data_IF_730633529692
#
_entry.id   IF_730633529692
#
_cell.length_a   1.000
_cell.length_b   1.000
_cell.length_c   1.000
_cell.angle_alpha   90.00
_cell.angle_beta   90.00
_cell.angle_gamma   90.00
#
_symmetry.space_group_name_H-M   'P 1'
#
loop_
_entity.id
_entity.type
_entity.pdbx_description
1 polymer ?
#
# COMPACT_ATOMS: atom_id res chain seq x y z
N UNK A 1 28.68 5.30 19.29
CA UNK A 1 28.31 6.21 19.29
C UNK A 1 28.25 7.29 18.23
N UNK A 2 28.57 7.14 16.84
CA UNK A 2 28.00 8.08 15.68
C UNK A 2 26.92 8.44 15.10
N UNK A 3 26.93 9.59 15.42
CA UNK A 3 25.22 10.70 15.28
C UNK A 3 25.60 10.51 13.58
N UNK A 4 24.40 9.88 12.85
CA UNK A 4 24.13 9.92 11.65
C UNK A 4 23.56 11.70 11.06
N UNK A 5 24.42 12.42 10.70
CA UNK A 5 24.36 13.70 10.44
C UNK A 5 23.12 14.05 9.43
N UNK A 6 21.74 13.13 9.24
CA UNK A 6 20.57 13.39 8.51
C UNK A 6 20.32 14.79 8.12
N UNK A 7 21.32 14.80 7.12
CA UNK A 7 21.03 16.30 6.50
C UNK A 7 19.04 16.29 5.72
N UNK A 8 18.59 16.75 6.77
CA UNK A 8 17.76 17.10 6.56
C UNK A 8 17.48 18.55 5.92
N UNK A 9 16.93 18.48 4.40
CA UNK A 9 17.10 19.61 3.41
C UNK A 9 15.82 21.46 3.97
N UNK A 10 16.42 22.12 4.49
CA UNK A 10 16.04 23.55 5.17
C UNK A 10 14.56 23.52 4.65
N UNK A 11 13.53 23.28 5.24
CA UNK A 11 11.84 24.13 5.04
C UNK A 11 11.81 25.03 4.02
N UNK A 12 12.83 25.84 3.71
CA UNK A 12 12.54 26.72 2.86
C UNK A 12 12.58 26.49 1.86
N UNK A 13 13.67 25.72 1.25
CA UNK A 13 14.21 24.84 -0.14
C UNK A 13 13.41 23.72 -0.41
N UNK A 14 12.59 23.04 0.27
CA UNK A 14 11.78 22.24 0.25
C UNK A 14 10.15 23.31 -0.43
N UNK A 15 9.82 24.09 0.63
CA UNK A 15 8.74 25.13 -0.20
C UNK A 15 8.76 25.80 -1.16
N UNK A 16 10.45 26.15 -1.50
CA UNK A 16 10.56 26.76 -3.21
C UNK A 16 10.47 25.70 -4.14
N UNK A 17 10.87 24.48 -3.83
CA UNK A 17 10.87 23.42 -5.11
C UNK A 17 9.35 23.07 -5.21
N UNK A 18 8.50 23.08 -4.16
CA UNK A 18 7.00 22.07 -4.42
C UNK A 18 6.65 23.88 -4.74
N UNK A 19 6.83 25.24 -4.56
CA UNK A 19 6.28 26.01 -5.33
C UNK A 19 6.62 26.25 -6.68
N UNK A 20 8.05 25.82 -7.27
CA UNK A 20 8.77 25.77 -8.72
C UNK A 20 7.39 24.68 -9.44
N UNK A 21 7.71 23.29 -8.63
CA UNK A 21 7.22 21.96 -9.45
C UNK A 21 5.50 22.79 -10.12
N UNK A 22 4.77 23.13 -8.66
CA UNK A 22 3.06 23.92 -8.95
C UNK A 22 2.88 25.14 -9.79
N UNK A 23 4.03 26.28 -9.81
CA UNK A 23 3.63 26.96 -10.64
C UNK A 23 3.77 26.34 -12.37
N UNK A 24 4.94 25.80 -12.85
CA UNK A 24 4.71 24.58 -14.32
C UNK A 24 3.52 24.18 -14.39
N UNK A 25 2.98 23.63 -13.16
CA UNK A 25 1.34 22.63 -13.61
C UNK A 25 0.38 24.01 -13.68
N UNK A 26 0.08 24.99 -12.39
CA UNK A 26 -0.72 25.84 -12.83
C UNK A 26 -0.89 27.02 -13.78
N UNK A 27 0.27 27.30 -14.77
CA UNK A 27 0.36 27.82 -15.89
C UNK A 27 -0.58 26.76 -16.93
N UNK A 28 -0.20 25.50 -16.85
CA UNK A 28 -0.97 25.14 -18.09
C UNK A 28 -2.16 24.82 -17.67
N UNK A 29 -2.66 24.18 -16.47
CA UNK A 29 -3.77 23.75 -16.08
C UNK A 29 -4.96 24.28 -15.25
N UNK A 30 -4.15 25.28 -14.66
CA UNK A 30 -5.14 26.39 -13.47
C UNK A 30 -6.20 26.92 -14.31
N UNK A 31 -7.40 27.37 -14.03
CA UNK A 31 -7.94 28.12 -14.20
C UNK A 31 -8.13 29.84 -13.87
N UNK A 32 -8.29 30.82 -14.69
CA UNK A 32 -8.06 32.43 -14.74
C UNK A 32 -9.06 32.73 -13.45
N UNK A 33 -8.62 33.09 -12.15
CA UNK A 33 -9.79 33.46 -11.46
C UNK A 33 -9.55 35.23 -11.08
N UNK A 34 -10.78 35.66 -11.45
CA UNK A 34 -10.70 37.02 -10.98
C UNK A 34 -11.50 37.60 -10.14
N UNK A 35 -11.45 38.86 -9.36
CA UNK A 35 -11.89 39.05 -7.63
C UNK A 35 -12.30 40.60 -8.38
N UNK A 36 -13.81 40.86 -7.38
CA UNK A 36 -13.68 42.38 -7.25
C UNK A 36 -14.13 43.28 -8.35
N UNK A 37 -14.64 43.96 -8.19
CA UNK A 37 -15.40 45.03 -9.63
C UNK A 37 -14.20 45.41 -10.78
N UNK A 38 -13.02 45.36 -10.56
CA UNK A 38 -11.78 45.22 -11.57
C UNK A 38 -11.88 44.24 -12.05
N UNK A 39 -12.21 42.86 -11.78
CA UNK A 39 -11.83 41.65 -12.29
C UNK A 39 -10.17 41.03 -12.13
N UNK A 40 -9.62 41.72 -11.09
CA UNK A 40 -8.47 41.68 -10.86
C UNK A 40 -8.08 39.95 -10.88
N UNK A 41 -6.87 39.48 -11.64
CA UNK A 41 -6.20 37.90 -11.96
C UNK A 41 -6.02 37.72 -10.20
N UNK A 42 -6.85 36.62 -9.13
CA UNK A 42 -6.54 35.92 -7.98
C UNK A 42 -4.94 35.30 -8.44
N UNK A 43 -4.05 35.71 -7.65
CA UNK A 43 -2.15 34.81 -7.31
C UNK A 43 -2.40 33.83 -7.27
N UNK A 44 -1.71 32.66 -7.77
CA UNK A 44 -1.91 31.36 -7.47
C UNK A 44 -1.88 30.86 -6.16
N UNK A 45 -0.91 31.49 -5.24
CA UNK A 45 -0.92 31.02 -3.88
C UNK A 45 -2.52 31.16 -2.99
N UNK A 46 -3.10 32.39 -3.36
CA UNK A 46 -3.66 32.72 -2.66
C UNK A 46 -5.25 32.19 -3.34
N UNK A 47 -5.15 31.39 -4.89
CA UNK A 47 -6.09 30.33 -5.12
C UNK A 47 -5.94 29.34 -4.62
N UNK A 48 -5.00 28.56 -4.05
CA UNK A 48 -4.39 27.27 -2.99
C UNK A 48 -4.75 27.73 -1.85
N UNK A 49 -5.10 28.69 -0.96
CA UNK A 49 -5.20 28.76 0.14
C UNK A 49 -6.79 28.30 1.00
N UNK A 50 -6.92 28.39 1.89
CA UNK A 50 -8.00 27.23 2.41
C UNK A 50 -9.19 28.24 2.53
N UNK A 51 -10.44 28.39 1.69
CA UNK A 51 -11.55 28.41 1.95
C UNK A 51 -12.67 28.07 2.25
N UNK A 52 -13.84 28.78 3.47
CA UNK A 52 -14.54 28.41 4.12
C UNK A 52 -16.16 28.52 2.94
N UNK A 53 -15.85 29.17 1.70
CA UNK A 53 -16.91 29.56 1.09
C UNK A 53 -16.90 28.80 -0.28
N UNK A 54 -18.08 28.14 -0.52
CA UNK A 54 -18.11 27.02 -1.76
C UNK A 54 -17.35 27.95 -3.20
N UNK A 55 -16.91 27.27 -3.73
CA UNK A 55 -16.42 27.52 -5.41
C UNK A 55 -17.47 27.90 -6.15
N UNK A 56 -16.94 28.73 -6.69
CA UNK A 56 -17.86 29.16 -8.05
C UNK A 56 -17.45 29.09 -9.58
N UNK A 57 -16.24 28.41 -9.14
CA UNK A 57 -15.51 27.66 -10.51
C UNK A 57 -14.35 26.94 -10.48
N UNK A 58 -14.99 26.01 -11.11
CA UNK A 58 -13.62 24.78 -10.73
C UNK A 58 -11.42 25.73 -10.88
N UNK A 59 -10.68 24.67 -10.04
CA UNK A 59 -9.50 25.33 -9.73
C UNK A 59 -8.93 25.25 -11.03
N UNK A 60 -8.78 23.82 -12.03
CA UNK A 60 -8.22 22.83 -13.14
C UNK A 60 -9.36 23.54 -14.37
N UNK A 61 -9.03 23.80 -15.29
CA UNK A 61 -9.36 24.05 -16.63
C UNK A 61 -10.05 22.37 -17.10
N UNK A 62 -11.38 22.89 -16.63
CA UNK A 62 -12.24 21.53 -17.28
C UNK A 62 -13.04 21.50 -18.25
N UNK A 63 -13.64 20.77 -19.21
CA UNK A 63 -14.99 20.77 -20.08
C UNK A 63 -16.09 21.43 -19.46
N UNK A 64 -16.89 21.58 -19.56
CA UNK A 64 -18.40 22.19 -19.43
C UNK A 64 -19.07 20.97 -18.45
N UNK A 65 -19.01 20.00 -19.24
CA UNK A 65 -19.61 18.94 -18.58
C UNK A 65 -19.39 18.52 -17.12
N UNK A 66 -17.90 18.64 -17.17
CA UNK A 66 -17.46 18.03 -15.16
C UNK A 66 -17.86 19.64 -14.50
N UNK A 67 -17.73 20.71 -14.92
CA UNK A 67 -17.78 22.16 -14.23
C UNK A 67 -18.59 21.96 -12.74
N UNK A 68 -20.21 21.07 -12.81
CA UNK A 68 -21.11 20.91 -12.12
C UNK A 68 -20.51 19.93 -10.90
N UNK A 69 -19.89 18.88 -11.44
CA UNK A 69 -19.52 17.96 -10.55
C UNK A 69 -18.21 18.21 -9.61
N UNK A 70 -17.18 19.07 -10.38
CA UNK A 70 -16.23 19.99 -9.77
C UNK A 70 -16.85 20.54 -8.38
N UNK A 71 -17.48 21.30 -8.80
CA UNK A 71 -18.34 22.35 -7.88
C UNK A 71 -18.50 21.59 -6.64
N UNK A 72 -19.36 20.44 -7.01
CA UNK A 72 -20.01 19.23 -6.23
C UNK A 72 -18.95 18.29 -5.15
N UNK A 73 -17.73 18.12 -5.68
CA UNK A 73 -16.83 17.60 -5.23
C UNK A 73 -16.28 18.30 -4.03
N UNK A 74 -16.02 20.18 -4.18
CA UNK A 74 -15.42 20.79 -3.38
C UNK A 74 -16.48 21.05 -1.85
N UNK A 75 -18.06 20.81 -2.27
CA UNK A 75 -18.86 20.64 -1.10
C UNK A 75 -18.75 19.44 -0.49
N UNK A 76 -18.78 18.65 -0.87
CA UNK A 76 -18.39 16.95 -0.05
C UNK A 76 -16.97 17.35 0.21
N UNK A 77 -15.98 17.42 -0.20
CA UNK A 77 -14.91 17.53 0.48
C UNK A 77 -14.96 18.61 1.85
N UNK A 78 -15.45 19.94 1.92
CA UNK A 78 -15.87 20.67 2.89
C UNK A 78 -17.16 19.83 3.86
N UNK A 79 -17.70 19.40 3.76
CA UNK A 79 -18.89 18.48 4.48
C UNK A 79 -17.85 17.45 5.40
N UNK A 80 -17.11 16.62 5.01
CA UNK A 80 -15.84 15.91 5.18
C UNK A 80 -15.25 16.32 6.09
N UNK A 81 -14.56 17.02 5.95
CA UNK A 81 -13.27 18.13 6.50
C UNK A 81 -14.25 18.55 8.25
N UNK A 82 -15.83 18.85 8.11
CA UNK A 82 -16.45 19.39 9.02
C UNK A 82 -16.63 21.01 8.12
N UNK A 83 -16.34 21.45 7.98
CA UNK A 83 -16.04 23.21 7.07
C UNK A 83 -17.72 23.37 6.69
N UNK A 84 -18.57 22.19 6.28
CA UNK A 84 -19.84 22.80 5.93
C UNK A 84 -20.95 22.01 6.69
N UNK A 85 -21.85 22.64 7.07
CA UNK A 85 -23.02 21.93 7.67
C UNK A 85 -23.70 20.52 7.04
N UNK A 86 -24.05 19.50 8.12
CA UNK A 86 -25.00 18.73 7.30
C UNK A 86 -26.35 18.32 8.01
N UNK A 87 -27.31 17.63 7.38
CA UNK A 87 -28.04 16.18 8.03
C UNK A 87 -27.42 15.75 9.47
N UNK A 88 -27.79 15.54 10.49
CA UNK A 88 -27.61 14.74 11.32
C UNK A 88 -27.49 13.24 11.04
N UNK A 89 -27.99 12.70 10.60
CA UNK A 89 -28.23 11.51 9.60
C UNK A 89 -27.67 11.36 8.55
N UNK A 90 -26.50 12.08 7.96
CA UNK A 90 -26.01 12.15 6.89
C UNK A 90 -24.13 11.23 7.45
N UNK A 91 -23.65 10.06 6.77
CA UNK A 91 -22.52 9.21 7.59
C UNK A 91 -21.42 9.83 6.17
N UNK A 92 -20.45 10.58 6.64
CA UNK A 92 -19.08 10.47 5.83
C UNK A 92 -18.62 9.69 4.59
N UNK A 93 -19.31 8.87 5.38
CA UNK A 93 -18.83 7.41 4.24
C UNK A 93 -19.40 7.35 2.56
N UNK A 94 -20.84 7.79 2.85
CA UNK A 94 -21.15 7.99 1.77
C UNK A 94 -21.15 9.38 0.89
N UNK A 95 -20.83 10.14 1.40
CA UNK A 95 -20.08 11.44 0.83
C UNK A 95 -18.98 10.92 -0.44
N UNK A 96 -17.86 10.29 0.86
CA UNK A 96 -16.58 9.45 -0.11
C UNK A 96 -16.73 8.96 -0.78
N UNK A 97 -18.03 7.87 -0.75
CA UNK A 97 -18.11 6.73 -1.88
C UNK A 97 -18.39 7.79 -3.05
N UNK A 98 -19.61 8.61 -2.83
CA UNK A 98 -19.49 9.67 -3.79
C UNK A 98 -18.60 10.30 -5.13
N UNK A 99 -17.71 10.62 -3.91
CA UNK A 99 -16.79 11.29 -4.47
C UNK A 99 -15.39 10.21 -5.50
N UNK A 100 -15.39 9.22 -4.58
CA UNK A 100 -14.69 8.28 -5.56
C UNK A 100 -15.36 7.44 -6.75
N UNK A 101 -16.82 7.60 -6.76
CA UNK A 101 -17.41 7.51 -8.08
C UNK A 101 -17.38 7.89 -8.85
N UNK A 102 -16.97 9.25 -8.54
CA UNK A 102 -16.73 10.54 -9.87
C UNK A 102 -15.27 10.13 -10.17
N UNK A 103 -14.41 10.18 -9.34
CA UNK A 103 -13.10 10.30 -9.54
C UNK A 103 -12.38 9.43 -10.31
N UNK A 104 -12.89 7.70 -10.00
CA UNK A 104 -12.95 6.65 -11.11
C UNK A 104 -13.40 6.69 -12.63
N UNK A 105 -14.75 7.16 -12.10
CA UNK A 105 -15.49 7.94 -13.24
C UNK A 105 -14.88 8.47 -14.76
N UNK A 106 -13.82 9.89 -13.82
CA UNK A 106 -13.65 10.87 -14.72
C UNK A 106 -12.51 11.04 -14.20
N UNK A 107 -11.61 10.83 -15.39
CA UNK A 107 -9.96 10.96 -14.83
C UNK A 107 -9.92 12.26 -14.76
N UNK A 108 -10.68 13.45 -15.46
CA UNK A 108 -9.91 15.28 -15.25
C UNK A 108 -10.53 15.42 -13.63
N UNK A 109 -11.63 14.92 -13.28
CA UNK A 109 -11.72 15.36 -11.82
C UNK A 109 -11.03 14.49 -11.00
N UNK A 110 -10.07 14.10 -10.92
CA UNK A 110 -9.09 12.94 -10.14
C UNK A 110 -8.14 14.14 -9.86
N UNK A 111 -7.61 14.92 -10.81
CA UNK A 111 -6.64 16.46 -10.17
C UNK A 111 -7.28 17.46 -9.70
N UNK A 112 -8.78 17.81 -10.01
CA UNK A 112 -9.37 18.50 -9.43
C UNK A 112 -9.99 18.53 -7.86
N UNK A 113 -9.81 17.07 -7.87
CA UNK A 113 -10.00 16.34 -6.41
C UNK A 113 -8.93 17.20 -5.34
N UNK A 114 -7.72 16.50 -5.92
CA UNK A 114 -6.31 16.38 -5.05
C UNK A 114 -5.79 17.97 -4.87
N UNK A 115 -6.49 19.09 -5.96
CA UNK A 115 -6.01 20.34 -5.83
C UNK A 115 -6.75 20.81 -4.71
N UNK A 116 -8.58 20.40 -4.73
CA UNK A 116 -9.31 20.99 -3.97
C UNK A 116 -8.69 20.42 -2.43
N UNK A 117 -8.39 19.45 -1.83
CA UNK A 117 -7.63 18.74 -1.18
C UNK A 117 -6.38 19.83 -0.43
N UNK A 118 -5.35 20.07 -1.06
CA UNK A 118 -4.45 20.72 -1.11
C UNK A 118 -4.93 22.04 -0.49
N UNK A 119 -5.61 22.62 -1.35
CA UNK A 119 -6.38 23.79 -1.44
C UNK A 119 -6.89 23.80 0.51
N UNK A 120 -7.86 22.92 0.31
CA UNK A 120 -8.54 23.41 2.18
C UNK A 120 -6.76 23.07 3.22
N UNK A 121 -6.50 21.81 2.15
CA UNK A 121 -5.00 21.69 3.95
C UNK A 121 -4.21 22.86 4.00
N UNK A 122 -3.96 23.96 2.97
CA UNK A 122 -2.72 24.91 2.79
C UNK A 122 -3.82 26.33 3.76
N UNK A 123 -3.00 26.49 4.73
CA UNK A 123 -3.55 27.68 5.56
C UNK A 123 -4.45 27.90 6.09
N UNK A 124 -4.96 26.57 6.69
CA UNK A 124 -6.44 26.12 7.09
C UNK A 124 -6.16 26.33 8.93
N UNK A 125 -7.00 27.27 9.57
CA UNK A 125 -6.69 27.79 10.73
C UNK A 125 -7.75 26.78 11.85
N UNK A 126 -7.90 25.64 11.66
CA UNK A 126 -8.70 24.24 12.11
C UNK A 126 -8.14 23.64 11.93
N UNK A 127 -7.53 22.61 13.38
CA UNK A 127 -6.84 21.68 13.59
C UNK A 127 -7.75 20.45 12.92
N UNK A 128 -8.93 20.22 13.24
CA UNK A 128 -9.78 19.07 12.95
C UNK A 128 -10.00 19.29 11.73
N UNK A 129 -9.91 20.30 10.76
CA UNK A 129 -10.39 20.81 9.41
C UNK A 129 -9.08 19.87 9.10
N UNK A 130 -8.12 20.37 9.03
CA UNK A 130 -6.92 19.60 8.97
C UNK A 130 -6.79 17.97 9.19
N UNK A 131 -7.25 17.78 10.15
CA UNK A 131 -7.28 16.52 10.40
C UNK A 131 -7.86 15.38 9.09
N UNK A 132 -9.18 15.92 9.20
CA UNK A 132 -10.54 14.93 8.69
C UNK A 132 -10.07 15.38 6.84
N UNK A 133 -9.19 16.19 6.56
CA UNK A 133 -8.59 16.43 5.28
C UNK A 133 -7.25 16.05 4.91
N UNK A 134 -6.23 15.39 5.94
CA UNK A 134 -5.47 14.35 5.43
C UNK A 134 -6.05 12.83 5.46
N UNK A 135 -6.93 12.59 6.62
CA UNK A 135 -7.53 11.21 6.67
C UNK A 135 -8.66 10.97 4.85
N UNK A 136 -9.12 12.33 4.54
CA UNK A 136 -9.85 11.59 3.25
C UNK A 136 -8.64 11.96 2.44
N UNK A 137 -7.79 12.23 2.60
CA UNK A 137 -6.23 12.23 1.39
C UNK A 137 -5.66 10.55 1.38
N UNK A 138 -5.43 10.19 2.85
CA UNK A 138 -5.48 8.68 2.57
C UNK A 138 -6.68 8.11 2.35
N UNK A 139 -7.57 8.15 2.61
CA UNK A 139 -8.58 7.00 1.81
C UNK A 139 -8.26 7.46 0.32
N UNK A 140 -8.46 8.26 -0.54
CA UNK A 140 -8.44 8.64 -2.04
C UNK A 140 -7.34 8.27 -2.61
N UNK A 141 -6.03 8.38 -2.37
CA UNK A 141 -4.92 8.13 -3.10
C UNK A 141 -4.98 6.33 -3.16
N UNK A 142 -5.78 5.67 -2.23
CA UNK A 142 -5.64 3.76 -2.20
C UNK A 142 -6.55 3.73 -3.28
N UNK A 143 -7.75 4.73 -4.30
CA UNK A 143 -8.49 4.29 -4.94
C UNK A 143 -8.06 4.70 -6.37
N UNK A 144 -7.39 5.80 -6.37
CA UNK A 144 -7.52 6.21 -7.44
C UNK A 144 -6.30 7.22 -7.79
N UNK A 145 -5.27 6.94 -8.64
CA UNK A 145 -3.77 8.07 -8.44
C UNK A 145 -3.80 9.53 -9.26
N UNK A 146 -3.49 10.61 -9.07
CA UNK A 146 -3.48 12.09 -9.82
C UNK A 146 -3.12 11.37 -11.28
N UNK A 147 -3.01 12.32 -12.67
CA UNK A 147 -2.79 12.10 -13.28
C UNK A 147 -1.54 12.35 -13.61
N UNK A 148 -0.39 12.28 -14.48
CA UNK A 148 1.06 12.13 -14.92
C UNK A 148 1.80 13.46 -14.47
N UNK A 149 0.94 14.20 -14.68
CA UNK A 149 1.30 15.88 -15.13
C UNK A 149 1.19 16.36 -13.54
N UNK A 150 0.58 15.65 -12.49
CA UNK A 150 -0.08 16.41 -11.51
C UNK A 150 1.04 15.43 -10.01
N UNK A 151 1.35 14.26 -10.59
CA UNK A 151 2.21 13.26 -9.20
C UNK A 151 3.43 13.99 -8.47
N UNK A 152 4.29 15.00 -8.88
CA UNK A 152 5.08 15.14 -8.80
C UNK A 152 4.84 16.20 -7.41
N UNK A 153 3.92 17.32 -8.30
CA UNK A 153 3.38 18.61 -6.91
C UNK A 153 2.86 17.79 -6.15
N UNK A 154 1.65 16.67 -6.24
CA UNK A 154 1.29 15.87 -4.97
C UNK A 154 2.30 15.46 -4.11
N UNK A 155 3.37 14.46 -4.90
CA UNK A 155 4.18 13.86 -3.77
C UNK A 155 5.56 14.87 -2.69
N UNK A 156 5.22 15.62 -3.48
CA UNK A 156 6.06 17.41 -3.05
C UNK A 156 5.04 17.43 -2.12
N UNK A 157 4.08 18.24 -2.50
CA UNK A 157 2.73 18.42 -1.45
C UNK A 157 3.10 17.73 0.32
N UNK A 158 2.96 16.41 -0.11
CA UNK A 158 2.58 15.62 0.80
C UNK A 158 3.84 15.19 1.81
N UNK A 159 5.23 15.16 1.21
CA UNK A 159 6.16 15.40 1.98
C UNK A 159 6.80 16.45 2.68
N UNK A 160 5.89 17.68 2.24
CA UNK A 160 6.16 18.98 3.19
C UNK A 160 5.71 18.57 4.77
N UNK A 161 4.78 17.49 4.91
CA UNK A 161 4.13 17.23 5.82
C UNK A 161 4.69 16.26 6.89
N UNK A 162 5.69 15.62 6.59
CA UNK A 162 6.18 14.24 7.02
C UNK A 162 7.03 14.56 8.69
N UNK A 163 6.92 16.05 8.53
CA UNK A 163 7.64 15.92 10.08
C UNK A 163 6.60 17.02 10.95
N UNK A 164 5.41 17.02 10.78
CA UNK A 164 4.34 17.91 11.26
C UNK A 164 3.91 17.48 12.45
N UNK A 165 3.92 18.15 13.56
CA UNK A 165 3.73 18.17 14.86
C UNK A 165 2.89 18.41 15.18
N UNK A 166 1.77 18.81 14.09
CA UNK A 166 0.32 19.38 14.27
C UNK A 166 -0.50 17.14 14.53
N UNK A 167 -1.03 17.14 15.62
CA UNK A 167 -1.88 16.34 15.92
C UNK A 167 -1.06 14.80 15.41
N UNK A 168 -1.77 13.83 14.18
CA UNK A 168 -1.15 12.81 13.73
C UNK A 168 -0.70 13.12 12.25
N UNK A 169 -0.85 14.40 12.05
CA UNK A 169 -0.92 14.81 10.33
C UNK A 169 0.85 13.53 9.82
N UNK A 170 2.39 13.83 10.63
CA UNK A 170 2.97 13.19 10.33
C UNK A 170 2.65 11.38 9.85
N UNK A 171 1.45 10.66 10.72
CA UNK A 171 1.61 9.64 9.79
C UNK A 171 0.94 9.50 9.22
N UNK A 172 -0.38 10.44 9.09
CA UNK A 172 -1.11 10.52 8.04
C UNK A 172 -1.04 10.83 6.46
N UNK A 173 0.51 11.95 6.56
CA UNK A 173 0.80 12.48 5.53
C UNK A 173 1.90 11.36 4.76
N UNK A 174 2.60 10.61 5.63
CA UNK A 174 3.41 9.60 5.48
C UNK A 174 3.00 8.09 4.68
N UNK A 175 1.99 7.71 5.70
CA UNK A 175 0.67 6.41 5.06
C UNK A 175 0.06 7.14 3.55
N UNK A 176 -0.05 8.27 3.49
CA UNK A 176 -0.61 8.90 2.41
C UNK A 176 0.48 8.39 1.08
N UNK A 177 1.53 9.14 1.10
CA UNK A 177 2.69 9.11 0.31
C UNK A 177 2.95 7.77 -0.16
N UNK A 178 2.79 6.69 0.99
CA UNK A 178 3.27 5.44 0.85
C UNK A 178 1.92 4.82 -0.68
N UNK A 179 1.01 5.02 0.11
CA UNK A 179 -0.36 4.28 -0.91
C UNK A 179 -0.82 5.22 -1.84
N UNK A 180 0.10 6.50 -2.05
CA UNK A 180 0.07 7.40 -3.63
C UNK A 180 1.20 6.65 -4.38
N UNK A 181 2.41 6.09 -4.14
CA UNK A 181 3.13 5.71 -4.82
C UNK A 181 2.63 4.25 -5.47
N UNK A 182 2.15 3.35 -4.65
CA UNK A 182 1.16 1.99 -5.10
C UNK A 182 0.10 2.28 -5.66
N UNK A 183 -0.41 3.48 -5.48
CA UNK A 183 -2.01 3.94 -6.65
C UNK A 183 -1.55 4.11 -8.17
N UNK A 184 -0.36 4.82 -8.18
CA UNK A 184 0.09 5.57 -9.60
C UNK A 184 0.73 4.17 -10.27
N UNK A 185 1.27 2.86 -9.41
CA UNK A 185 2.10 1.77 -10.18
C UNK A 185 0.46 1.41 -10.94
N UNK A 186 -0.29 1.16 -9.99
CA UNK A 186 -1.64 0.25 -10.19
C UNK A 186 -2.88 0.79 -11.04
N UNK A 187 -2.53 1.95 -10.69
CA UNK A 187 -3.66 2.70 -11.54
C UNK A 187 -5.00 3.21 -10.82
N UNK A 188 -6.14 3.66 -11.34
CA UNK A 188 -7.53 3.80 -10.60
C UNK A 188 -8.11 2.57 -10.34
N UNK A 189 -8.90 2.15 -9.58
CA UNK A 189 -9.58 1.17 -9.23
C UNK A 189 -10.99 0.98 -10.26
N UNK A 190 -11.47 -0.46 -10.67
CA UNK A 190 -12.07 -0.18 -11.90
C UNK A 190 -13.63 -0.41 -11.37
N UNK A 191 -14.02 -0.39 -9.73
CA UNK A 191 -15.23 -0.30 -9.42
C UNK A 191 -15.05 0.78 -8.32
N UNK A 192 -15.96 1.15 -8.08
CA UNK A 192 -16.28 1.92 -6.74
C UNK A 192 -16.21 1.26 -5.65
N UNK A 193 -15.72 1.45 -4.55
CA UNK A 193 -15.48 0.95 -3.63
C UNK A 193 -17.00 1.40 -2.77
N UNK A 194 -17.26 0.11 -1.84
CA UNK A 194 -18.47 -0.40 -0.78
C UNK A 194 -18.04 0.79 0.55
N UNK A 195 -19.02 0.96 1.23
CA UNK A 195 -18.98 1.89 2.44
C UNK A 195 -17.93 0.79 3.42
N UNK A 196 -18.11 -0.31 3.27
CA UNK A 196 -16.84 -0.99 4.19
C UNK A 196 -15.75 -1.12 4.03
N UNK A 197 -15.59 -1.12 2.66
CA UNK A 197 -14.08 -0.58 2.48
C UNK A 197 -13.28 0.28 2.38
N UNK A 198 -14.26 1.68 2.43
CA UNK A 198 -14.28 3.16 2.74
C UNK A 198 -13.79 3.21 4.58
N UNK A 199 -14.48 2.55 5.59
CA UNK A 199 -14.88 2.41 6.40
C UNK A 199 -13.30 1.73 7.12
N UNK A 200 -13.06 0.73 6.39
CA UNK A 200 -11.25 0.02 6.39
C UNK A 200 -10.54 1.23 5.81
N UNK A 201 -10.56 1.93 4.79
CA UNK A 201 -9.51 2.84 4.16
C UNK A 201 -9.51 3.85 5.23
N UNK A 202 -10.14 4.10 5.92
CA UNK A 202 -10.31 5.24 6.75
C UNK A 202 -9.54 4.98 8.29
N UNK A 203 -9.79 3.65 8.51
CA UNK A 203 -8.97 2.76 9.59
C UNK A 203 -7.45 2.98 9.28
N UNK A 204 -7.30 2.44 8.17
CA UNK A 204 -6.32 2.19 7.36
C UNK A 204 -4.43 3.07 8.32
N UNK A 205 -5.01 3.86 8.02
CA UNK A 205 -3.66 5.04 8.90
C UNK A 205 -3.28 4.56 9.91
N UNK A 206 -4.21 4.17 11.38
CA UNK A 206 -4.12 4.31 12.68
C UNK A 206 -4.22 2.63 12.36
N UNK A 207 -4.72 1.30 11.56
CA UNK A 207 -4.61 0.05 11.90
C UNK A 207 -3.30 -0.31 10.52
N UNK A 208 -2.24 0.19 10.44
CA UNK A 208 -1.39 -0.70 9.43
C UNK A 208 -1.51 -1.88 8.76
N UNK A 209 -2.43 -2.48 7.73
CA UNK A 209 -2.35 -3.77 7.31
C UNK A 209 -1.06 -4.56 7.42
N UNK A 210 -0.90 -5.42 7.38
CA UNK A 210 0.28 -6.39 7.85
C UNK A 210 0.37 -7.00 6.22
N UNK A 211 -0.59 -7.07 5.31
CA UNK A 211 -0.35 -7.29 3.71
C UNK A 211 -0.07 -6.52 2.77
N UNK A 212 0.37 -6.62 1.77
CA UNK A 212 0.64 -5.79 1.16
C UNK A 212 1.73 -5.15 1.62
N UNK A 213 2.48 -5.02 2.94
CA UNK A 213 3.32 -4.22 3.28
C UNK A 213 5.26 -4.67 3.14
N UNK A 214 6.25 -3.98 3.38
CA UNK A 214 7.37 -4.18 3.40
C UNK A 214 7.59 -4.80 4.84
N UNK A 215 8.76 -5.54 4.78
CA UNK A 215 8.90 -6.13 5.90
C UNK A 215 9.37 -4.92 7.41
N UNK A 216 10.17 -4.21 6.92
CA UNK A 216 10.15 -3.21 7.93
C UNK A 216 9.42 -2.49 8.10
N UNK A 217 8.62 -2.30 7.57
CA UNK A 217 7.35 -1.44 8.30
C UNK A 217 6.34 -2.57 8.93
N UNK A 218 6.24 -3.81 9.02
CA UNK A 218 5.19 -4.58 9.66
C UNK A 218 6.05 -4.70 10.87
N UNK A 219 7.70 -4.89 10.78
CA UNK A 219 8.30 -4.73 12.25
C UNK A 219 8.28 -3.45 12.81
N UNK A 220 7.61 -2.51 12.73
CA UNK A 220 7.78 -1.27 13.36
C UNK A 220 6.30 -1.53 14.39
N UNK A 221 5.78 -2.08 14.13
CA UNK A 221 4.21 -2.44 15.29
C UNK A 221 5.07 -3.77 15.87
N UNK A 222 5.26 -3.21 17.10
CA UNK A 222 5.06 -4.21 18.34
C UNK A 222 4.33 -5.37 17.69
N UNK A 223 2.80 -5.01 18.05
CA UNK A 223 2.02 -5.79 18.16
C UNK A 223 1.76 -6.82 16.82
N UNK A 224 2.47 -6.44 15.92
CA UNK A 224 3.29 -7.28 14.75
C UNK A 224 4.00 -8.27 14.74
N UNK A 225 4.44 -8.31 15.93
CA UNK A 225 6.11 -8.83 15.97
C UNK A 225 6.47 -9.96 16.73
N UNK A 226 6.72 -10.74 15.99
CA UNK A 226 7.02 -12.27 17.21
C UNK A 226 8.32 -11.86 18.35
N UNK A 227 8.42 -11.73 19.73
CA UNK A 227 9.17 -11.28 20.42
C UNK A 227 10.15 -12.62 20.55
N UNK A 228 9.53 -13.59 20.39
CA UNK A 228 10.66 -15.13 20.42
C UNK A 228 11.48 -14.72 19.40
N UNK A 229 11.37 -14.81 18.02
CA UNK A 229 11.67 -15.38 17.08
C UNK A 229 12.24 -13.91 16.22
N UNK A 230 11.57 -12.57 16.71
CA UNK A 230 11.84 -11.25 15.72
C UNK A 230 11.42 -11.28 14.78
N UNK A 231 10.86 -12.31 14.06
CA UNK A 231 10.15 -11.99 12.65
C UNK A 231 7.92 -11.40 12.59
N UNK A 232 7.71 -11.43 11.81
CA UNK A 232 6.41 -10.99 11.52
C UNK A 232 5.58 -12.12 12.27
N UNK A 233 4.62 -11.75 13.18
CA UNK A 233 3.58 -12.79 13.95
C UNK A 233 2.42 -13.69 13.12
N UNK A 234 2.36 -12.85 12.21
CA UNK A 234 1.59 -13.72 11.10
C UNK A 234 2.40 -14.88 10.65
N UNK A 235 4.05 -14.81 10.56
CA UNK A 235 4.54 -16.02 9.97
C UNK A 235 4.41 -17.48 11.15
N UNK A 236 4.39 -17.05 12.43
CA UNK A 236 4.55 -17.95 13.22
C UNK A 236 3.22 -18.52 13.36
N UNK A 237 2.26 -17.36 13.67
CA UNK A 237 0.71 -18.03 14.01
C UNK A 237 0.30 -19.03 12.57
N UNK A 238 0.96 -18.56 11.29
CA UNK A 238 -0.09 -19.40 10.23
C UNK A 238 1.12 -20.93 10.40
N UNK A 239 2.38 -20.81 10.49
CA UNK A 239 3.09 -22.04 10.57
C UNK A 239 2.71 -22.85 12.09
N UNK A 240 2.52 -22.26 12.96
CA UNK A 240 2.03 -23.35 14.34
C UNK A 240 0.63 -23.71 13.98
N UNK A 241 -0.65 -23.27 13.11
CA UNK A 241 -1.58 -23.75 13.02
C UNK A 241 -1.49 -24.89 12.07
N UNK A 242 -0.64 -24.69 10.90
CA UNK A 242 -0.22 -25.90 9.83
C UNK A 242 0.21 -26.77 10.36
N UNK A 243 0.95 -26.70 11.04
CA UNK A 243 2.04 -27.94 11.95
C UNK A 243 0.69 -28.55 13.00
N UNK A 244 0.22 -27.66 13.62
CA UNK A 244 -1.04 -28.50 14.66
C UNK A 244 -2.91 -29.00 13.87
N UNK A 245 -2.51 -28.81 12.79
CA UNK A 245 -3.75 -29.51 11.81
C UNK A 245 -3.30 -30.68 10.58
N UNK A 246 -2.05 -31.14 11.11
CA UNK A 246 -0.98 -32.35 10.77
C UNK A 246 -1.06 -31.74 9.31
N UNK A 247 -0.61 -30.32 9.05
CA UNK A 247 -0.20 -30.63 7.46
C UNK A 247 1.09 -30.83 7.12
N UNK A 248 1.31 -31.42 7.48
CA UNK A 248 3.11 -32.05 6.97
C UNK A 248 2.63 -33.89 6.50
N UNK A 249 1.04 -34.13 6.78
CA UNK A 249 0.76 -35.55 6.17
C UNK A 249 0.17 -35.36 5.54
N UNK A 250 -0.48 -33.69 5.30
CA UNK A 250 -1.46 -33.68 4.66
C UNK A 250 -1.60 -33.39 2.80
N UNK A 251 -2.30 -34.60 2.11
CA UNK A 251 -1.87 -35.02 0.84
C UNK A 251 -1.94 -33.45 -0.19
N UNK A 252 -0.99 -32.93 -0.53
CA UNK A 252 -1.23 -31.75 -1.45
C UNK A 252 -1.37 -30.70 -1.08
N UNK A 253 -0.90 -30.72 0.35
CA UNK A 253 -0.44 -29.27 1.27
C UNK A 253 0.34 -28.28 0.45
N UNK A 254 0.16 -26.89 0.48
CA UNK A 254 0.44 -25.99 -0.05
C UNK A 254 0.37 -25.80 -1.77
N UNK A 255 -0.63 -27.17 -2.54
CA UNK A 255 -0.71 -27.15 -3.74
C UNK A 255 -1.94 -26.98 -4.44
N UNK A 256 -2.81 -27.86 -3.18
CA UNK A 256 -4.22 -27.71 -2.89
C UNK A 256 -4.76 -26.27 -2.68
N UNK A 257 -5.59 -25.48 -2.96
CA UNK A 257 -6.18 -24.33 -2.40
C UNK A 257 -6.92 -24.51 -1.06
N UNK A 258 -7.02 -23.90 -0.21
CA UNK A 258 -7.91 -23.57 0.93
C UNK A 258 -9.23 -23.02 0.40
N UNK A 259 -10.48 -23.34 0.95
CA UNK A 259 -11.77 -22.23 0.93
C UNK A 259 -10.98 -20.82 0.96
N UNK A 260 -11.69 -20.37 -0.31
CA UNK A 260 -11.77 -19.04 -0.13
C UNK A 260 -12.03 -18.00 0.62
N UNK A 261 -13.48 -18.43 1.28
CA UNK A 261 -14.24 -17.70 2.07
C UNK A 261 -13.46 -17.62 3.61
N UNK A 262 -13.01 -19.32 3.83
CA UNK A 262 -12.24 -18.85 5.30
C UNK A 262 -10.83 -18.35 5.35
N UNK A 263 -10.21 -18.37 4.23
CA UNK A 263 -9.27 -18.13 3.97
C UNK A 263 -9.11 -16.30 3.69
N UNK A 264 -10.27 -15.92 3.31
CA UNK A 264 -10.33 -14.18 3.51
C UNK A 264 -10.85 -13.64 4.80
N UNK A 265 -11.68 -14.65 5.67
CA UNK A 265 -12.08 -14.24 6.74
C UNK A 265 -10.98 -14.44 7.74
N UNK A 266 -9.86 -15.40 7.53
CA UNK A 266 -8.99 -15.30 8.68
C UNK A 266 -7.62 -14.48 8.48
N UNK A 267 -7.46 -13.79 6.65
CA UNK A 267 -7.08 -12.87 6.71
C UNK A 267 -7.58 -11.39 6.92
N UNK A 268 -8.86 -11.39 6.97
CA UNK A 268 -9.35 -10.06 7.63
C UNK A 268 -9.08 -10.03 9.17
N UNK A 269 -9.10 -11.15 9.97
CA UNK A 269 -8.83 -11.38 11.56
C UNK A 269 -7.19 -11.36 11.45
N UNK A 270 -6.17 -11.32 10.87
CA UNK A 270 -4.86 -11.37 11.02
C UNK A 270 -4.53 -9.78 10.61
N UNK A 271 -5.28 -8.99 10.27
CA UNK A 271 -4.88 -8.03 9.61
C UNK A 271 -5.60 -6.93 10.63
N UNK A 272 -6.76 -7.27 10.79
CA UNK A 272 -6.82 -6.41 12.57
C UNK A 272 -6.63 -6.93 13.73
N UNK A 273 -5.14 -7.47 13.58
CA UNK A 273 -4.44 -7.55 15.02
C UNK A 273 -4.94 -9.04 15.45
N UNK A 274 -6.29 -9.56 15.15
CA UNK A 274 -6.47 -10.87 15.48
C UNK A 274 -5.75 -12.39 15.60
N UNK A 275 -5.11 -12.73 16.37
CA UNK A 275 -3.81 -13.83 16.40
C UNK A 275 -4.50 -14.59 17.71
N UNK A 276 -6.01 -14.87 17.56
CA UNK A 276 -6.61 -15.92 18.67
C UNK A 276 -6.88 -17.55 17.85
N UNK A 277 -6.42 -18.05 18.42
CA UNK A 277 -6.29 -19.82 17.36
C UNK A 277 -7.79 -19.80 16.50
N UNK A 278 -8.18 -20.06 15.88
CA UNK A 278 -9.58 -20.40 14.85
C UNK A 278 -10.00 -21.60 15.97
N UNK A 279 -10.60 -21.91 16.42
CA UNK A 279 -11.45 -23.42 16.96
C UNK A 279 -11.92 -23.87 15.11
N UNK A 280 -12.76 -22.91 14.69
CA UNK A 280 -13.48 -23.47 13.00
C UNK A 280 -12.78 -24.00 12.29
N UNK A 281 -11.34 -23.47 12.42
CA UNK A 281 -10.60 -23.83 10.81
C UNK A 281 -9.97 -25.65 11.26
N UNK A 282 -10.53 -26.68 10.72
CA UNK A 282 -10.27 -27.94 10.71
C UNK A 282 -9.05 -28.25 9.98
N UNK A 283 -9.12 -27.54 8.32
CA UNK A 283 -8.38 -27.68 6.86
C UNK A 283 -7.11 -26.75 6.96
N UNK A 284 -6.11 -27.50 6.64
CA UNK A 284 -4.39 -26.91 6.95
C UNK A 284 -4.25 -26.42 5.55
N UNK A 285 -4.85 -26.99 4.87
CA UNK A 285 -4.76 -25.86 3.28
C UNK A 285 -5.28 -24.51 3.44
N UNK A 286 -6.40 -24.04 4.50
CA UNK A 286 -6.84 -22.35 4.57
C UNK A 286 -5.65 -21.75 4.86
N UNK A 287 -4.72 -22.17 6.41
CA UNK A 287 -3.95 -20.82 6.96
C UNK A 287 -2.78 -21.16 5.77
N UNK A 288 -2.32 -22.65 4.87
CA UNK A 288 -1.46 -22.55 3.84
C UNK A 288 -1.17 -21.83 2.89
N UNK A 289 -2.66 -21.67 2.14
CA UNK A 289 -2.93 -20.43 1.29
C UNK A 289 -3.22 -19.37 1.76
N UNK A 290 -3.35 -18.72 2.61
CA UNK A 290 -3.02 -17.60 3.43
C UNK A 290 -1.56 -17.32 3.76
N UNK A 291 -0.39 -18.65 4.05
CA UNK A 291 0.70 -18.26 4.12
C UNK A 291 1.81 -17.62 2.50
N UNK A 292 1.12 -18.58 2.49
CA UNK A 292 2.14 -18.48 0.43
C UNK A 292 1.00 -16.95 0.37
N UNK A 293 -0.28 -17.20 0.38
CA UNK A 293 -0.70 -15.61 0.14
C UNK A 293 0.37 -14.17 0.51
N UNK A 294 0.42 -14.19 1.95
CA UNK A 294 1.12 -13.06 2.43
C UNK A 294 2.14 -12.97 2.18
N UNK A 295 3.39 -14.05 1.82
CA UNK A 295 4.39 -14.21 1.56
C UNK A 295 4.72 -13.43 -0.32
N UNK A 296 3.73 -13.86 -1.04
CA UNK A 296 3.70 -13.44 -2.53
C UNK A 296 3.30 -11.81 -2.13
N UNK A 297 2.25 -11.23 -1.44
CA UNK A 297 1.71 -10.00 -1.70
C UNK A 297 2.75 -8.81 -0.47
N UNK A 298 4.14 -9.29 0.08
CA UNK A 298 4.91 -8.42 0.63
C UNK A 298 5.16 -7.53 -0.75
N UNK A 299 5.72 -6.40 -0.21
CA UNK A 299 6.30 -4.99 -1.19
C UNK A 299 7.18 -5.48 -1.72
N UNK A 300 8.56 -6.49 -1.12
CA UNK A 300 9.20 -6.55 -1.78
C UNK A 300 9.73 -8.03 -1.52
N UNK A 301 10.32 -8.73 -2.61
CA UNK A 301 10.70 -10.49 -2.62
C UNK A 301 11.30 -10.74 -1.55
N UNK A 302 11.05 -12.38 -0.95
CA UNK A 302 12.27 -12.45 0.03
C UNK A 302 13.22 -12.45 -0.51
N UNK A 303 13.98 -12.85 -2.05
CA UNK A 303 15.42 -13.00 -2.07
C UNK A 303 14.88 -11.35 -3.18
N UNK A 304 15.64 -10.48 -3.01
CA UNK A 304 15.40 -9.04 -3.68
C UNK A 304 15.88 -9.10 -5.02
N UNK A 305 15.23 -8.19 -5.78
CA UNK A 305 15.45 -7.80 -7.23
C UNK A 305 16.50 -8.59 -7.60
N UNK A 306 17.13 -7.17 -7.28
CA UNK A 306 18.93 -7.04 -7.27
C UNK A 306 19.66 -8.37 -7.70
N UNK A 307 19.36 -9.61 -6.85
CA UNK A 307 19.74 -10.80 -7.44
C UNK A 307 19.21 -11.97 -8.21
N UNK A 308 17.86 -11.41 -8.39
CA UNK A 308 17.34 -12.78 -9.39
C UNK A 308 18.27 -12.79 -10.20
N UNK A 309 18.52 -12.29 -11.22
CA UNK A 309 19.55 -12.57 -12.46
C UNK A 309 20.56 -13.57 -12.07
N UNK A 310 21.41 -13.32 -10.36
CA UNK A 310 22.44 -14.29 -10.10
C UNK A 310 21.48 -15.62 -9.79
N UNK A 311 20.72 -15.70 -9.56
CA UNK A 311 19.65 -16.92 -8.85
C UNK A 311 19.25 -17.35 -10.55
N UNK A 312 18.74 -16.91 -11.28
CA UNK A 312 18.22 -17.51 -12.26
C UNK A 312 19.48 -18.48 -13.46
N UNK A 313 20.92 -17.26 -13.47
CA UNK A 313 21.83 -17.77 -14.11
C UNK A 313 22.74 -18.75 -13.94
N UNK A 314 22.90 -19.17 -12.13
CA UNK A 314 23.87 -19.84 -11.46
C UNK A 314 22.66 -21.02 -10.02
N UNK A 315 21.87 -21.30 -10.66
CA UNK A 315 20.65 -22.32 -9.62
C UNK A 315 21.20 -22.88 -9.17
N UNK A 316 22.12 -23.64 -9.48
CA UNK A 316 22.75 -25.15 -8.23
C UNK A 316 24.61 -25.01 -8.32
N UNK A 317 24.76 -23.78 -8.38
CA UNK A 317 25.95 -23.15 -7.56
C UNK A 317 26.04 -23.07 -6.51
N UNK A 318 26.59 -23.70 -5.15
CA UNK A 318 25.94 -24.04 -3.86
C UNK A 318 26.69 -22.56 -3.20
N UNK A 319 27.68 -22.31 -3.65
CA UNK A 319 28.62 -20.67 -3.54
C UNK A 319 28.07 -19.49 -3.39
N UNK A 320 27.52 -19.72 -4.78
CA UNK A 320 26.76 -18.36 -5.18
C UNK A 320 25.30 -18.15 -4.66
N UNK A 321 24.95 -19.52 -4.50
CA UNK A 321 23.80 -19.35 -3.33
C UNK A 321 23.90 -19.05 -1.96
N UNK A 322 24.84 -19.19 -1.35
CA UNK A 322 25.36 -19.06 -0.35
C UNK A 322 26.14 -18.04 -0.03
N UNK A 323 26.55 -17.36 -0.84
CA UNK A 323 27.16 -15.43 -1.30
C UNK A 323 25.39 -14.87 -1.44
N UNK A 324 24.51 -15.41 -2.27
CA UNK A 324 23.44 -14.64 -2.14
C UNK A 324 22.82 -14.16 -0.63
N UNK A 325 22.40 -15.11 -0.18
CA UNK A 325 22.15 -15.56 1.07
C UNK A 325 23.13 -14.52 2.09
N UNK A 326 24.02 -14.75 2.07
CA UNK A 326 24.80 -14.04 2.93
C UNK A 326 24.53 -12.39 2.91
N UNK A 327 24.38 -12.11 1.46
CA UNK A 327 24.69 -10.60 1.06
C UNK A 327 23.01 -10.20 1.01
N UNK A 328 21.89 -11.05 1.56
CA UNK A 328 20.49 -10.45 2.28
C UNK A 328 20.93 -10.34 3.73
N UNK A 329 20.17 -9.11 4.65
CA UNK A 329 20.36 -8.59 5.27
C UNK A 329 19.09 -8.42 6.32
N UNK A 330 19.46 -8.40 8.08
CA UNK A 330 18.38 -7.92 8.80
C UNK A 330 16.90 -8.66 8.52
N UNK A 331 15.63 -8.42 8.54
CA UNK A 331 14.62 -9.21 8.72
C UNK A 331 14.68 -10.16 7.58
N UNK A 332 14.85 -9.64 6.27
CA UNK A 332 14.42 -9.46 5.35
C UNK A 332 15.12 -11.71 5.65
N UNK A 333 16.74 -11.87 5.66
CA UNK A 333 17.35 -13.21 5.81
C UNK A 333 16.47 -13.74 6.62
N UNK A 334 16.18 -13.77 8.33
CA UNK A 334 15.49 -13.83 9.34
C UNK A 334 14.13 -14.66 8.63
N UNK A 335 13.41 -13.65 8.35
CA UNK A 335 12.12 -14.77 7.24
C UNK A 335 12.27 -15.29 6.71
N UNK A 336 13.13 -15.27 5.18
CA UNK A 336 13.47 -16.36 4.53
C UNK A 336 14.06 -17.59 5.22
N UNK A 337 15.23 -17.59 5.95
CA UNK A 337 15.69 -18.69 6.61
C UNK A 337 14.59 -19.30 7.48
N UNK A 338 14.22 -18.57 8.44
CA UNK A 338 12.80 -19.31 8.76
C UNK A 338 11.83 -20.12 8.16
N UNK A 339 11.39 -19.53 6.74
CA UNK A 339 10.70 -20.12 5.64
C UNK A 339 10.89 -21.46 5.17
N UNK A 340 12.36 -21.31 5.10
CA UNK A 340 13.34 -22.19 4.47
C UNK A 340 13.09 -23.48 5.67
N UNK A 341 13.67 -23.33 6.64
CA UNK A 341 13.30 -24.51 7.68
C UNK A 341 12.07 -24.79 7.94
N UNK A 342 11.15 -24.07 7.57
CA UNK A 342 9.96 -24.73 8.04
C UNK A 342 9.32 -25.20 6.48
N UNK A 343 9.70 -25.32 5.44
CA UNK A 343 9.44 -25.95 4.19
C UNK A 343 10.10 -27.36 4.16
N UNK A 344 11.63 -27.13 4.54
CA UNK A 344 12.49 -28.33 5.27
C UNK A 344 11.55 -29.37 5.90
N UNK A 345 10.33 -29.38 6.67
CA UNK A 345 9.80 -30.23 7.51
C UNK A 345 9.02 -30.72 6.81
N UNK A 346 8.39 -30.27 5.78
CA UNK A 346 7.18 -31.23 4.90
C UNK A 346 8.26 -31.78 4.13
N UNK A 347 9.82 -31.42 3.44
CA UNK A 347 10.13 -31.97 2.54
C UNK A 347 10.97 -33.76 3.04
N UNK A 348 10.70 -33.53 4.22
CA UNK A 348 11.69 -34.34 4.99
C UNK A 348 10.59 -35.98 4.80
N UNK A 349 11.64 -37.15 4.00
CA UNK A 349 11.08 -38.25 3.66
C UNK A 349 9.94 -38.77 4.07
N UNK A 350 9.88 -39.20 5.53
CA UNK A 350 8.25 -39.38 6.40
C UNK A 350 7.16 -38.13 6.09
N UNK A 351 7.43 -37.39 5.70
CA UNK A 351 6.08 -36.32 5.74
C UNK A 351 5.45 -36.58 3.98
N UNK A 352 6.96 -36.30 3.07
CA UNK A 352 6.45 -35.79 1.69
C UNK A 352 6.34 -37.02 0.79
N UNK A 353 6.53 -38.42 1.58
CA UNK A 353 5.91 -39.83 1.24
C UNK A 353 4.11 -39.51 1.19
N UNK A 354 3.37 -38.77 2.33
CA UNK A 354 2.34 -39.04 2.96
C UNK A 354 1.59 -37.67 2.15
N UNK A 355 2.20 -36.61 1.89
CA UNK A 355 1.67 -35.41 1.79
C UNK A 355 2.09 -34.83 -0.04
N UNK A 356 2.97 -36.01 -0.88
CA UNK A 356 2.96 -35.88 -1.76
C UNK A 356 3.99 -34.59 -2.49
N UNK A 357 4.35 -34.34 -1.73
CA UNK A 357 5.09 -32.75 -1.72
C UNK A 357 6.67 -32.65 -1.28
N UNK A 358 7.43 -33.43 -1.93
CA UNK A 358 8.76 -33.71 -1.55
C UNK A 358 9.32 -31.84 -2.43
N UNK A 359 11.08 -31.93 -2.51
CA UNK A 359 11.31 -30.73 -2.17
C UNK A 359 11.30 -30.11 -3.59
N UNK A 360 11.51 -31.24 -5.49
CA UNK A 360 11.02 -30.53 -6.44
C UNK A 360 9.44 -29.78 -6.72
N UNK A 361 8.70 -30.38 -5.97
CA UNK A 361 6.86 -29.72 -5.48
C UNK A 361 7.15 -28.24 -5.24
N UNK A 362 8.06 -28.44 -3.66
CA UNK A 362 7.88 -27.26 -2.87
C UNK A 362 8.34 -26.25 -3.36
N UNK A 363 9.40 -26.51 -4.80
CA UNK A 363 10.37 -25.45 -5.26
C UNK A 363 9.27 -24.95 -6.15
N UNK A 364 8.75 -25.66 -7.02
CA UNK A 364 7.34 -25.21 -8.10
C UNK A 364 6.56 -24.25 -7.26
N UNK A 365 5.88 -24.77 -6.00
CA UNK A 365 5.58 -23.89 -5.47
C UNK A 365 5.33 -22.35 -4.94
N UNK A 366 7.05 -22.55 -4.54
CA UNK A 366 7.41 -21.35 -3.66
C UNK A 366 8.42 -20.43 -4.84
N UNK A 367 8.94 -20.98 -5.91
CA UNK A 367 10.25 -20.03 -6.68
C UNK A 367 9.71 -18.72 -6.93
N UNK A 368 8.71 -18.65 -7.32
CA UNK A 368 7.36 -17.54 -7.74
C UNK A 368 7.06 -16.32 -6.96
N UNK A 369 7.09 -16.71 -5.26
CA UNK A 369 6.69 -16.60 -4.23
C UNK A 369 8.03 -15.84 -3.67
N UNK A 370 9.28 -16.73 -3.87
CA UNK A 370 10.83 -16.10 -3.12
C UNK A 370 11.59 -15.00 -4.01
N UNK A 371 11.23 -15.50 -5.64
CA UNK A 371 11.99 -14.50 -6.62
C UNK A 371 11.10 -13.26 -6.96
N UNK A 372 9.75 -13.87 -7.61
CA UNK A 372 9.06 -12.87 -7.96
C UNK A 372 9.87 -12.18 -9.41
N UNK A 373 9.49 -12.88 -10.66
CA UNK A 373 10.21 -12.26 -12.10
C UNK A 373 9.75 -11.05 -11.70
N UNK A 374 11.22 -10.41 -12.47
CA UNK A 374 10.77 -8.58 -12.47
C UNK A 374 10.02 -8.73 -14.07
N UNK A 375 10.82 -9.52 -15.10
CA UNK A 375 10.20 -9.39 -16.41
C UNK A 375 8.87 -9.54 -16.67
N UNK A 376 8.18 -8.26 -17.28
CA UNK A 376 6.62 -8.35 -18.16
C UNK A 376 6.99 -9.25 -19.67
N UNK A 377 8.12 -9.95 -19.70
CA UNK A 377 7.86 -11.00 -20.84
C UNK A 377 7.56 -12.20 -20.75
N UNK A 378 6.35 -12.33 -21.10
CA UNK A 378 5.85 -13.59 -20.90
C UNK A 378 6.66 -15.00 -21.23
N UNK A 379 7.37 -14.65 -22.61
CA UNK A 379 8.73 -15.46 -23.41
C UNK A 379 9.91 -16.04 -21.76
N UNK A 380 10.45 -15.21 -21.75
CA UNK A 380 11.30 -15.03 -20.24
C UNK A 380 11.31 -15.52 -19.02
N UNK A 381 9.64 -14.89 -18.53
CA UNK A 381 9.53 -15.95 -17.42
C UNK A 381 9.02 -17.14 -17.67
N UNK A 382 8.16 -17.90 -18.43
CA UNK A 382 8.54 -19.14 -18.69
C UNK A 382 9.79 -20.12 -18.78
N UNK A 383 10.58 -19.28 -19.53
CA UNK A 383 12.15 -19.68 -19.54
C UNK A 383 12.97 -19.72 -18.55
N UNK A 384 12.69 -18.73 -17.51
CA UNK A 384 13.55 -18.22 -16.23
C UNK A 384 12.64 -19.27 -15.06
N UNK A 385 11.80 -19.72 -15.42
CA UNK A 385 10.83 -20.17 -14.19
C UNK A 385 11.55 -21.90 -13.70
N UNK A 386 11.87 -22.33 -15.02
CA UNK A 386 12.96 -23.31 -14.28
C UNK A 386 14.27 -23.27 -13.72
N UNK A 387 14.81 -22.06 -13.79
CA UNK A 387 15.85 -21.88 -13.27
C UNK A 387 15.50 -21.47 -11.55
N UNK A 388 14.20 -20.72 -11.87
CA UNK A 388 13.83 -20.56 -10.40
C UNK A 388 13.46 -21.58 -9.43
N UNK A 389 12.74 -22.79 -10.61
CA UNK A 389 12.30 -23.61 -9.42
C UNK A 389 13.75 -23.88 -9.22
N UNK A 390 14.53 -24.66 -9.90
CA UNK A 390 16.02 -24.95 -9.81
C UNK A 390 16.82 -24.19 -8.48
N UNK A 391 16.82 -23.21 -8.16
CA UNK A 391 17.55 -22.14 -7.15
C UNK A 391 17.16 -22.29 -5.57
N UNK A 392 15.55 -22.55 -5.88
CA UNK A 392 14.59 -22.53 -4.52
C UNK A 392 14.90 -24.32 -4.56
N UNK A 393 14.36 -24.96 -5.12
CA UNK A 393 14.93 -26.62 -4.65
C UNK A 393 16.22 -26.75 -4.06
N UNK A 394 17.56 -25.77 -5.00
CA UNK A 394 18.79 -26.27 -4.10
C UNK A 394 18.90 -24.93 -2.74
N UNK A 395 18.06 -24.42 -2.81
CA UNK A 395 17.85 -23.76 -1.49
C UNK A 395 17.26 -23.93 -0.51
N UNK A 396 16.26 -25.12 -0.30
CA UNK A 396 15.85 -25.62 0.34
C UNK A 396 16.25 -27.07 0.92
#
# INVERSE_FOLDING_TARGET
>A
SPTIYRHTVPDELKSDTSRFRIDSFARTYFATHKRGLFRRKVPLKDMLRFSPNSLHKPLIRLAKDYRRDALKCFKVIQRVMGDRNRSATAADDTDIQWLLDRAIGTAPLRDEIYVQLCKQLTGNPRPESIFRGWLLACVVVQFFPPTTHFEDYLKSFIQLHFDSELQRIDVLSRFTFMKLQKSIRQGPMSKTPSIREISHAKQAPFCPSIFGESLDFIMQNAEAVDTELGIPRILTFLTDIILQLNGPKSEGIFRIPGDVDQVNRLRHRLDTGDYTPPAEISDPNIPASLFKLWLRDLHDPLIPGQFYHHCVNSPQDPDEILKIMTNIKGIRLRVADYVIQFLQVFAQPENSRLSKMNISNLAVVFAPIFLRCPSNNLKQAVVNSQSEQLFVKNLL
#
